data_IF_227240931325
#
_entry.id   IF_227240931325
#
_cell.length_a   1.000
_cell.length_b   1.000
_cell.length_c   1.000
_cell.angle_alpha   90.00
_cell.angle_beta   90.00
_cell.angle_gamma   90.00
#
_symmetry.space_group_name_H-M   'P 1'
#
loop_
_entity.id
_entity.type
_entity.pdbx_description
1 polymer ?
#
# COMPACT_ATOMS: atom_id res chain seq x y z
N UNK A 1 -11.16 10.28 -2.86
CA UNK A 1 -11.01 9.10 -4.09
C UNK A 1 -11.72 8.01 -3.86
N UNK A 2 -12.48 7.42 -5.04
CA UNK A 2 -13.01 5.71 -4.16
C UNK A 2 -11.53 4.73 -4.61
N UNK A 3 -12.06 3.63 -4.22
CA UNK A 3 -10.95 2.68 -3.92
C UNK A 3 -12.29 1.31 -3.89
N UNK A 4 -11.75 0.48 -4.06
CA UNK A 4 -12.18 -1.17 -3.83
C UNK A 4 -11.05 -1.64 -2.92
N UNK A 5 -11.18 -2.80 -2.49
CA UNK A 5 -10.27 -3.76 -1.67
C UNK A 5 -10.08 -5.06 -1.96
N UNK A 6 -8.75 -5.76 -1.74
CA UNK A 6 -8.61 -7.33 -2.16
C UNK A 6 -7.85 -7.83 -0.90
N UNK A 7 -8.22 -8.89 -1.10
CA UNK A 7 -7.70 -9.46 0.92
C UNK A 7 -6.57 -10.95 0.48
N UNK A 8 -5.13 -10.87 0.62
CA UNK A 8 -4.17 -11.62 0.55
C UNK A 8 -4.31 -12.45 1.76
N UNK A 9 -4.07 -13.47 2.41
CA UNK A 9 -3.67 -14.03 3.69
C UNK A 9 -4.47 -13.77 4.54
N UNK A 10 -5.39 -13.51 4.25
CA UNK A 10 -7.03 -12.91 5.50
C UNK A 10 -6.48 -11.28 6.37
N UNK A 11 -6.21 -10.70 5.31
CA UNK A 11 -5.35 -9.21 5.73
C UNK A 11 -6.80 -8.77 6.04
N UNK A 12 -7.55 -8.85 5.70
CA UNK A 12 -9.57 -8.19 5.93
C UNK A 12 -10.03 -8.55 7.39
N UNK A 13 -9.36 -10.24 7.75
CA UNK A 13 -9.64 -10.62 9.27
C UNK A 13 -8.43 -9.73 10.33
N UNK A 14 -7.27 -9.72 9.82
CA UNK A 14 -6.50 -9.42 10.26
C UNK A 14 -6.27 -7.92 11.06
N UNK A 15 -6.15 -7.21 9.82
CA UNK A 15 -6.32 -5.66 10.04
C UNK A 15 -7.81 -4.97 11.03
N UNK A 16 -7.81 -4.94 11.70
CA UNK A 16 -9.49 -4.15 12.42
C UNK A 16 -10.21 -3.53 11.50
N UNK A 17 -11.24 -2.73 11.76
CA UNK A 17 -12.33 -2.16 11.25
C UNK A 17 -11.88 -0.71 11.20
N UNK A 18 -11.02 -0.16 12.47
CA UNK A 18 -10.58 1.22 12.43
C UNK A 18 -9.62 1.50 11.92
N UNK A 19 -8.62 0.88 11.62
CA UNK A 19 -7.48 0.93 10.68
C UNK A 19 -7.73 0.65 9.36
N UNK A 20 -8.71 -0.10 8.66
CA UNK A 20 -9.03 -0.13 7.45
C UNK A 20 -9.84 0.97 7.37
N UNK A 21 -10.80 1.68 8.07
CA UNK A 21 -11.43 2.65 8.56
C UNK A 21 -10.70 4.03 8.04
N UNK A 22 -9.57 4.24 8.95
CA UNK A 22 -8.78 5.47 8.54
C UNK A 22 -7.36 5.33 6.93
N UNK A 23 -7.38 4.25 6.57
CA UNK A 23 -6.80 4.16 5.23
C UNK A 23 -7.98 4.34 4.51
N UNK A 24 -9.26 3.89 4.68
CA UNK A 24 -9.93 4.14 3.28
C UNK A 24 -10.32 6.12 3.18
N UNK A 25 -10.75 6.53 4.91
CA UNK A 25 -10.61 7.88 4.85
C UNK A 25 -9.51 8.85 4.56
N UNK A 26 -8.78 8.56 4.27
CA UNK A 26 -7.27 8.66 3.94
C UNK A 26 -7.85 9.15 2.42
N UNK A 27 -7.59 8.13 1.78
CA UNK A 27 -8.11 7.84 0.38
C UNK A 27 -9.26 8.40 0.13
N UNK A 28 -10.23 8.56 0.15
CA UNK A 28 -11.44 9.33 0.32
C UNK A 28 -11.22 10.75 0.14
N UNK A 29 -10.20 11.37 1.45
CA UNK A 29 -10.23 12.78 1.38
C UNK A 29 -9.19 13.06 0.16
N UNK A 30 -8.56 12.21 -1.15
CA UNK A 30 -7.70 12.72 -1.88
C UNK A 30 -8.62 13.68 -3.26
N UNK A 31 -8.27 14.81 -3.29
CA UNK A 31 -9.39 15.91 -4.27
C UNK A 31 -8.42 15.87 -5.66
N UNK A 32 -7.07 15.16 -5.99
CA UNK A 32 -6.51 14.90 -7.18
C UNK A 32 -7.18 13.76 -8.09
N UNK A 33 -7.33 14.76 -9.51
CA UNK A 33 -8.20 13.68 -10.31
C UNK A 33 -6.80 12.65 -10.84
N UNK A 34 -7.01 12.14 -11.30
CA UNK A 34 -6.48 10.83 -11.72
C UNK A 34 -6.07 11.20 -13.43
N UNK A 35 -4.96 10.97 -13.56
CA UNK A 35 -4.25 11.54 -14.95
C UNK A 35 -2.85 11.67 -15.20
N UNK A 36 -2.20 12.37 -16.31
CA UNK A 36 -0.84 12.40 -16.31
C UNK A 36 -0.26 13.03 -15.29
N UNK A 37 1.25 12.69 -14.82
CA UNK A 37 1.86 13.16 -14.11
C UNK A 37 1.09 13.38 -12.86
N UNK A 38 0.13 12.97 -12.69
CA UNK A 38 -0.80 12.70 -11.23
C UNK A 38 -0.28 12.46 -10.20
N UNK A 39 0.19 11.15 -10.63
CA UNK A 39 0.46 10.19 -9.19
C UNK A 39 1.59 10.78 -7.99
N UNK A 40 2.71 11.45 -8.47
CA UNK A 40 3.47 12.29 -6.77
C UNK A 40 2.45 13.34 -6.39
N UNK A 41 1.21 13.76 -6.95
CA UNK A 41 0.31 14.58 -6.14
C UNK A 41 -0.69 13.84 -5.40
N UNK A 42 -1.03 13.11 -6.12
CA UNK A 42 -2.09 11.87 -5.13
C UNK A 42 -0.58 11.48 -3.66
N UNK A 43 0.27 10.74 -4.05
CA UNK A 43 1.35 10.07 -3.15
C UNK A 43 1.38 11.36 -2.08
N UNK A 44 1.66 12.50 -2.30
CA UNK A 44 1.95 13.74 -1.18
C UNK A 44 0.87 13.99 -0.50
N UNK A 45 -0.34 14.04 -1.05
CA UNK A 45 -1.82 14.23 -0.58
C UNK A 45 -2.05 12.89 0.67
N UNK A 46 -2.09 11.70 -0.10
CA UNK A 46 -2.39 10.73 0.81
C UNK A 46 -1.50 10.48 1.90
N UNK A 47 -0.38 10.69 1.54
CA UNK A 47 0.51 10.43 2.68
C UNK A 47 0.67 11.31 4.31
N UNK A 48 0.04 12.64 3.31
CA UNK A 48 -0.39 13.65 4.46
C UNK A 48 -1.72 13.62 5.15
N UNK A 49 -2.51 12.81 4.38
CA UNK A 49 -3.95 12.33 5.22
C UNK A 49 -3.82 10.94 6.04
N UNK A 50 -2.97 10.06 5.59
CA UNK A 50 -2.56 9.05 6.83
C UNK A 50 -1.99 9.80 7.97
N UNK A 51 -0.58 10.58 7.81
CA UNK A 51 -0.31 11.51 9.04
C UNK A 51 -1.41 12.23 9.85
N UNK A 52 -2.64 13.26 9.43
CA UNK A 52 -3.61 14.18 10.28
C UNK A 52 -4.07 12.49 11.07
N UNK A 53 -4.39 11.46 10.65
CA UNK A 53 -5.44 10.15 11.03
C UNK A 53 -4.24 9.80 11.86
N UNK A 54 -2.61 9.40 12.30
CA UNK A 54 -1.73 9.43 13.81
C UNK A 54 -0.96 8.22 12.94
N UNK A 55 -1.06 7.96 11.66
CA UNK A 55 -0.33 7.05 10.76
C UNK A 55 1.53 8.02 11.01
N UNK A 56 2.46 7.12 10.85
CA UNK A 56 3.97 7.29 10.86
C UNK A 56 4.19 7.91 9.87
N UNK A 57 5.27 8.73 9.25
CA UNK A 57 6.11 9.05 8.47
C UNK A 57 7.00 7.76 7.76
N UNK A 58 7.63 7.52 7.00
CA UNK A 58 8.53 6.36 6.41
C UNK A 58 9.08 5.75 7.75
N UNK A 59 9.60 4.62 7.51
CA UNK A 59 9.99 3.77 8.96
C UNK A 59 10.95 2.65 8.29
N UNK A 60 12.25 2.79 8.84
CA UNK A 60 13.32 1.63 8.35
C UNK A 60 12.80 0.31 8.86
N UNK A 61 12.98 -0.02 7.68
CA UNK A 61 13.11 -1.49 7.82
C UNK A 61 13.70 -2.55 8.57
N UNK A 62 15.46 -2.03 8.85
CA UNK A 62 16.13 -2.04 9.89
C UNK A 62 17.25 -1.15 9.82
N UNK A 63 18.05 -1.09 10.67
CA UNK A 63 18.45 -0.06 11.45
C UNK A 63 19.70 -0.25 10.60
N UNK A 64 20.40 -0.97 10.24
CA UNK A 64 21.76 -0.55 9.05
C UNK A 64 21.00 -0.07 7.56
N UNK A 65 20.02 -0.15 7.65
CA UNK A 65 19.69 0.28 6.35
C UNK A 65 18.82 1.31 5.71
N UNK A 66 18.88 1.89 4.67
CA UNK A 66 17.99 3.21 3.86
C UNK A 66 16.89 2.34 3.64
N UNK A 67 16.22 0.98 3.51
CA UNK A 67 15.16 0.40 2.94
C UNK A 67 14.15 1.37 4.33
N UNK A 68 12.96 1.79 3.59
CA UNK A 68 11.68 1.93 4.57
C UNK A 68 10.52 1.65 3.69
N UNK A 69 9.52 1.18 4.19
CA UNK A 69 8.35 1.23 4.03
C UNK A 69 7.64 2.64 4.45
N UNK A 70 6.34 2.94 3.87
CA UNK A 70 5.50 4.77 4.07
C UNK A 70 5.37 4.81 5.43
N UNK A 71 4.45 3.80 6.00
CA UNK A 71 4.29 4.43 6.94
C UNK A 71 4.10 3.09 8.16
N UNK A 72 3.46 2.71 9.68
CA UNK A 72 2.80 2.25 10.24
C UNK A 72 2.39 2.74 11.62
N UNK A 73 1.42 2.22 11.50
CA UNK A 73 0.67 2.15 12.93
C UNK A 73 0.04 0.97 13.52
N UNK A 74 0.19 0.88 14.98
CA UNK A 74 -0.53 -0.02 15.57
C UNK A 74 0.01 -1.45 15.13
N UNK A 75 1.06 -1.85 14.59
CA UNK A 75 1.78 -3.39 14.09
C UNK A 75 1.15 -3.62 12.24
N UNK A 76 0.74 -2.31 11.89
CA UNK A 76 0.23 -2.40 10.34
C UNK A 76 1.16 -1.91 9.79
N UNK A 77 1.97 -2.38 8.90
CA UNK A 77 2.82 -1.79 7.98
C UNK A 77 1.82 -1.46 6.78
N UNK A 78 2.53 -0.03 6.28
CA UNK A 78 1.89 0.30 4.90
C UNK A 78 2.59 0.93 3.81
N UNK A 79 2.28 0.50 2.72
CA UNK A 79 3.21 0.48 1.22
C UNK A 79 2.29 1.26 0.37
N UNK A 80 2.70 2.24 -0.12
CA UNK A 80 1.81 3.32 -1.05
C UNK A 80 2.51 3.13 -2.25
N UNK A 81 1.88 2.99 -3.73
CA UNK A 81 3.31 2.81 -4.69
C UNK A 81 1.89 3.38 -5.95
N UNK A 82 2.44 4.27 -6.47
CA UNK A 82 2.21 5.14 -7.61
C UNK A 82 3.31 4.58 -8.79
N UNK A 83 4.51 4.26 -8.19
CA UNK A 83 5.35 4.55 -9.64
C UNK A 83 5.65 2.87 -10.17
N UNK A 84 6.64 2.64 -10.42
CA UNK A 84 6.84 1.48 -11.22
C UNK A 84 6.49 0.70 -10.79
N UNK A 85 6.07 -0.10 -11.61
CA UNK A 85 5.36 -1.94 -11.09
C UNK A 85 6.30 -2.84 -10.32
N UNK A 86 7.62 -2.31 -11.21
CA UNK A 86 9.15 -3.13 -10.63
C UNK A 86 9.37 -3.16 -8.58
N UNK A 87 8.96 -2.03 -8.54
CA UNK A 87 8.50 -1.52 -7.06
C UNK A 87 8.51 -2.40 -6.10
N UNK A 88 7.03 -2.86 -6.24
CA UNK A 88 6.22 -3.66 -5.49
C UNK A 88 6.88 -4.78 -4.82
N UNK A 89 7.54 -5.34 -5.68
CA UNK A 89 8.65 -6.48 -5.34
C UNK A 89 9.53 -6.29 -3.97
N UNK A 90 9.95 -4.76 -4.34
CA UNK A 90 10.66 -4.47 -3.16
C UNK A 90 9.84 -3.77 -1.62
N UNK A 91 8.77 -3.40 -2.45
CA UNK A 91 7.88 -3.50 -1.16
C UNK A 91 7.32 -4.52 -0.37
N UNK A 92 6.73 -5.79 -1.10
CA UNK A 92 6.93 -6.93 -0.74
C UNK A 92 7.63 -7.44 0.23
N UNK A 93 8.86 -7.82 -0.03
CA UNK A 93 9.98 -8.27 0.33
C UNK A 93 10.57 -7.37 1.86
N UNK A 94 9.77 -5.93 1.88
CA UNK A 94 10.49 -5.44 3.09
C UNK A 94 9.36 -5.07 3.81
N UNK A 95 7.90 -5.56 3.31
CA UNK A 95 6.58 -6.34 4.94
C UNK A 95 6.89 -7.19 5.20
N UNK A 96 7.34 -8.41 4.02
CA UNK A 96 7.83 -9.83 4.50
C UNK A 96 8.36 -10.17 5.40
N UNK A 97 10.07 -9.07 5.23
CA UNK A 97 11.25 -9.55 6.63
C UNK A 97 10.73 -8.80 7.84
N UNK A 98 10.21 -7.48 7.95
CA UNK A 98 8.86 -6.90 8.98
C UNK A 98 8.06 -8.03 9.64
N UNK A 99 7.49 -8.44 8.90
CA UNK A 99 6.63 -9.52 9.72
C UNK A 99 7.43 -10.42 9.93
N UNK A 100 8.70 -11.45 9.73
CA UNK A 100 8.92 -12.63 10.02
C UNK A 100 9.80 -12.13 11.17
N UNK A 101 9.99 -10.62 11.12
CA UNK A 101 10.91 -10.19 12.14
C UNK A 101 9.66 -9.47 13.50
N UNK A 102 8.43 -10.21 13.74
CA UNK A 102 7.61 -9.59 14.50
C UNK A 102 7.42 -7.96 14.47
N UNK A 103 7.85 -6.87 13.85
CA UNK A 103 7.56 -5.64 13.87
C UNK A 103 6.58 -5.61 13.34
N UNK A 104 5.93 -5.94 12.10
CA UNK A 104 4.53 -5.74 12.24
C UNK A 104 3.36 -7.35 12.33
N UNK A 105 2.13 -7.29 12.53
CA UNK A 105 1.41 -8.47 12.21
C UNK A 105 0.55 -8.51 10.64
N UNK A 106 0.70 -7.37 9.71
CA UNK A 106 -0.39 -7.27 8.90
C UNK A 106 -0.18 -6.21 8.21
N UNK A 107 -0.03 -6.02 6.84
CA UNK A 107 0.05 -4.72 5.52
C UNK A 107 -0.86 -4.55 4.75
N UNK A 108 -1.05 -3.12 4.54
CA UNK A 108 -1.98 -2.59 3.74
C UNK A 108 -1.19 -2.07 2.28
N UNK A 109 -1.18 -2.33 1.43
CA UNK A 109 -1.16 -2.11 0.09
C UNK A 109 -1.85 -0.67 -0.71
N UNK A 110 -1.25 0.33 -0.72
CA UNK A 110 -2.11 1.26 -1.40
C UNK A 110 -1.65 1.59 -3.15
N UNK A 111 -2.19 0.98 -3.98
CA UNK A 111 -1.69 1.53 -5.47
C UNK A 111 -2.83 1.86 -6.26
N UNK A 112 -3.01 1.90 -7.61
CA UNK A 112 -3.70 1.92 -8.61
C UNK A 112 -4.57 1.07 -8.91
N UNK A 113 -5.96 1.22 -8.68
CA UNK A 113 -6.55 0.26 -10.14
C UNK A 113 -5.60 -0.11 -11.23
N UNK A 114 -6.20 -1.04 -11.95
CA UNK A 114 -5.54 -1.31 -13.34
C UNK A 114 -6.14 -0.05 -14.78
N UNK A 115 -7.56 0.59 -14.33
CA UNK A 115 -7.73 1.80 -15.15
C UNK A 115 -7.06 3.16 -15.11
N UNK A 116 -6.75 3.10 -13.43
CA UNK A 116 -6.33 4.41 -12.92
C UNK A 116 -4.70 4.52 -13.27
N UNK A 117 -4.07 3.04 -13.17
CA UNK A 117 -2.54 3.35 -13.62
C UNK A 117 -2.49 3.43 -14.95
N UNK A 118 -3.09 3.14 -15.83
CA UNK A 118 -3.19 3.63 -17.61
C UNK A 118 -3.36 4.99 -17.81
N UNK A 119 -3.85 5.91 -16.44
CA UNK A 119 -4.27 7.20 -17.12
C UNK A 119 -3.13 8.08 -16.13
N UNK A 120 -2.30 7.70 -15.31
CA UNK A 120 -1.21 7.80 -14.58
C UNK A 120 0.20 7.77 -15.33
N UNK A 121 0.49 6.36 -16.17
CA UNK A 121 1.42 6.89 -17.08
C UNK A 121 1.52 5.39 -17.19
N UNK A 122 2.77 4.92 -18.01
CA UNK A 122 3.68 3.73 -17.82
C UNK A 122 3.98 3.03 -17.03
N UNK A 123 3.57 1.81 -17.43
CA UNK A 123 4.05 0.72 -16.11
C UNK A 123 4.07 0.95 -14.96
N UNK A 124 2.60 1.73 -14.80
CA UNK A 124 2.55 2.11 -13.20
C UNK A 124 2.62 0.62 -12.55
N UNK A 125 2.46 0.72 -11.19
CA UNK A 125 1.92 -0.69 -10.29
C UNK A 125 0.33 -0.34 -10.26
N UNK A 126 0.00 -1.91 -10.12
CA UNK A 126 -1.56 -1.64 -10.31
C UNK A 126 -2.18 -3.24 -9.78
N UNK A 127 -3.21 -2.73 -9.09
CA UNK A 127 -3.91 -4.19 -8.40
C UNK A 127 -4.21 -5.29 -8.88
N UNK A 128 -4.77 -5.83 -10.29
CA UNK A 128 -5.10 -6.94 -10.69
C UNK A 128 -3.75 -7.54 -10.81
N UNK A 129 -2.56 -7.09 -11.12
CA UNK A 129 -1.16 -7.24 -11.77
C UNK A 129 -0.50 -8.45 -10.15
N UNK A 130 -0.85 -7.10 -9.09
CA UNK A 130 -0.45 -7.83 -7.71
C UNK A 130 -1.01 -8.59 -7.23
N UNK A 131 -2.53 -8.92 -7.68
CA UNK A 131 -3.64 -9.85 -7.31
C UNK A 131 -3.12 -11.35 -7.63
N UNK A 132 -2.77 -11.25 -9.24
CA UNK A 132 -2.57 -12.71 -9.61
C UNK A 132 -1.15 -12.82 -9.17
N UNK A 133 -0.07 -12.04 -8.59
CA UNK A 133 1.11 -12.23 -8.56
C UNK A 133 1.25 -12.54 -7.10
N UNK A 134 0.37 -12.09 -6.36
CA UNK A 134 0.05 -12.63 -4.85
C UNK A 134 -0.43 -13.78 -4.22
N UNK A 135 -1.22 -14.87 -5.40
CA UNK A 135 -1.39 -15.69 -5.60
C UNK A 135 -0.21 -17.03 -6.00
N UNK A 136 0.65 -15.91 -6.64
CA UNK A 136 1.95 -16.94 -7.22
C UNK A 136 2.92 -17.26 -5.74
N UNK A 137 2.80 -15.84 -5.53
CA UNK A 137 4.24 -16.16 -3.97
C UNK A 137 3.09 -16.35 -2.89
N UNK A 138 2.65 -16.98 -2.91
CA UNK A 138 1.68 -16.88 -1.34
C UNK A 138 2.64 -17.81 -0.34
N UNK A 139 3.49 -18.81 -1.18
CA UNK A 139 4.74 -19.24 -0.21
C UNK A 139 5.97 -17.97 0.18
N UNK A 140 6.42 -17.54 -0.60
CA UNK A 140 7.52 -16.53 -0.40
C UNK A 140 6.73 -15.19 0.29
N UNK A 141 5.66 -14.86 0.05
CA UNK A 141 5.12 -13.84 0.90
C UNK A 141 3.57 -14.06 0.90
N UNK A 142 3.33 -14.33 2.61
CA UNK A 142 2.62 -14.98 3.15
C UNK A 142 1.78 -13.44 4.49
N UNK A 143 2.17 -12.16 4.56
CA UNK A 143 1.65 -11.86 5.28
C UNK A 143 0.16 -11.30 4.63
N UNK A 144 -0.35 -11.15 6.12
CA UNK A 144 -1.96 -10.91 6.16
C UNK A 144 -2.04 -9.44 5.81
N UNK A 145 -2.82 -9.46 4.11
CA UNK A 145 -2.48 -8.24 3.51
C UNK A 145 -3.57 -7.57 2.77
N UNK A 146 -4.25 -6.40 2.84
CA UNK A 146 -4.85 -6.01 2.26
C UNK A 146 -4.53 -4.48 1.13
N UNK A 147 -5.45 -5.08 0.13
CA UNK A 147 -4.66 -4.22 -0.96
C UNK A 147 -5.92 -3.37 -1.29
N UNK A 148 -5.56 -1.89 -1.17
CA UNK A 148 -6.66 -0.49 -1.69
C UNK A 148 -6.12 -0.22 -2.87
N UNK A 149 -7.04 -0.29 -4.07
CA UNK A 149 -6.68 -0.22 -5.96
C UNK A 149 -7.38 1.58 -5.22
N UNK A 150 -7.18 2.13 -6.14
CA UNK A 150 -7.32 3.62 -6.71
C UNK A 150 -8.03 3.49 -8.03
N UNK A 151 -9.38 4.43 -7.38
CA UNK A 151 -9.88 4.33 -8.86
C UNK A 151 -10.12 5.50 -9.34
N UNK A 152 -10.04 5.80 -10.80
CA UNK A 152 -10.02 7.22 -11.49
C UNK A 152 -11.17 8.01 -11.32
#
# INVERSE_FOLDING_TARGET
MKHYTLSHCAGDKTIDSVHRKQIADAISSVVIKVGPRAAPKIRTQLISNLKALGWSGEVSVSENSDMTITSTKSDIGLCLQTGNMSRIYADLMKLQAMYLNNHIKAAAIILPSQEAAKLLGDNIAQAKRLERELAIFKKAYHVPTIVYALEA
#
